data_IF_180235245231
#
_entry.id   IF_180235245231
#
_cell.length_a   1.000
_cell.length_b   1.000
_cell.length_c   1.000
_cell.angle_alpha   90.00
_cell.angle_beta   90.00
_cell.angle_gamma   90.00
#
_symmetry.space_group_name_H-M   'P 1'
#
loop_
_entity.id
_entity.type
_entity.pdbx_description
1 polymer ?
#
# COMPACT_ATOMS: atom_id res chain seq x y z
N UNK A 1 -16.49 15.01 -11.36
CA UNK A 1 -15.41 14.82 -12.11
C UNK A 1 -14.75 13.31 -12.07
N UNK A 2 -14.52 13.02 -13.32
CA UNK A 2 -14.48 11.53 -13.95
C UNK A 2 -13.07 11.37 -14.01
N UNK A 3 -12.36 11.68 -12.63
CA UNK A 3 -10.74 10.98 -12.49
C UNK A 3 -10.49 9.92 -13.92
N UNK A 4 -10.08 10.24 -14.80
CA UNK A 4 -9.19 8.98 -15.94
C UNK A 4 -8.57 8.07 -14.75
N UNK A 5 -8.79 7.12 -14.74
CA UNK A 5 -8.06 6.00 -14.17
C UNK A 5 -6.72 5.50 -14.73
N UNK A 6 -5.83 5.95 -13.97
CA UNK A 6 -4.25 5.91 -13.73
C UNK A 6 -3.90 5.15 -15.35
N UNK A 7 -2.64 5.32 -15.67
CA UNK A 7 -2.35 4.01 -16.30
C UNK A 7 -1.87 2.88 -15.59
N UNK A 8 -1.35 1.57 -15.92
CA UNK A 8 -1.17 0.56 -15.36
C UNK A 8 0.61 0.95 -15.22
N UNK A 9 1.40 1.60 -15.74
CA UNK A 9 2.36 1.98 -15.16
C UNK A 9 2.83 2.83 -13.63
N UNK A 10 1.80 3.90 -14.31
CA UNK A 10 1.25 4.89 -12.99
C UNK A 10 0.84 4.03 -11.86
N UNK A 11 0.28 3.00 -11.80
CA UNK A 11 -0.37 2.26 -10.69
C UNK A 11 0.48 1.68 -10.37
N UNK A 12 1.49 0.71 -11.07
CA UNK A 12 2.75 -0.06 -10.55
C UNK A 12 3.61 0.73 -9.13
N UNK A 13 3.85 2.32 -9.62
CA UNK A 13 4.86 2.95 -9.05
C UNK A 13 3.86 3.28 -7.79
N UNK A 14 2.61 3.61 -8.11
CA UNK A 14 1.78 3.88 -6.53
C UNK A 14 1.41 3.02 -5.82
N UNK A 15 1.28 1.65 -6.33
CA UNK A 15 1.84 0.76 -5.26
C UNK A 15 3.33 0.70 -4.85
N UNK A 16 4.30 0.62 -5.23
CA UNK A 16 5.10 0.74 -4.92
C UNK A 16 5.32 1.82 -3.76
N UNK A 17 4.89 2.63 -3.71
CA UNK A 17 5.13 4.26 -3.18
C UNK A 17 4.24 3.43 -1.59
N UNK A 18 2.93 3.18 -2.13
CA UNK A 18 1.91 2.67 -1.18
C UNK A 18 2.54 1.78 -0.12
N UNK A 19 3.22 0.60 -0.90
CA UNK A 19 3.85 -0.39 0.10
C UNK A 19 5.05 -0.01 1.16
N UNK A 20 6.09 0.82 0.20
CA UNK A 20 7.44 1.45 0.85
C UNK A 20 7.30 2.04 2.17
N UNK A 21 5.85 3.13 2.31
CA UNK A 21 5.44 4.32 3.10
C UNK A 21 4.33 3.92 3.97
N UNK A 22 4.22 2.54 4.26
CA UNK A 22 3.29 2.28 5.55
C UNK A 22 2.87 2.79 6.46
N UNK A 23 4.11 3.02 6.93
CA UNK A 23 4.39 3.73 8.40
C UNK A 23 4.49 5.08 8.28
N UNK A 24 4.76 5.51 7.28
CA UNK A 24 5.31 7.01 6.94
C UNK A 24 4.21 8.01 6.55
N UNK A 25 3.44 7.40 6.01
CA UNK A 25 2.41 8.12 5.09
C UNK A 25 1.39 8.67 5.46
N UNK A 26 0.87 9.77 5.74
CA UNK A 26 -0.63 10.08 6.47
C UNK A 26 -1.55 8.76 6.03
N UNK A 27 -2.46 8.66 7.12
CA UNK A 27 -3.53 7.79 6.65
C UNK A 27 -4.51 8.21 5.63
N UNK A 28 -5.28 9.73 5.40
CA UNK A 28 -5.98 10.56 4.65
C UNK A 28 -5.13 10.48 3.40
N UNK A 29 -3.62 10.38 3.25
CA UNK A 29 -3.22 10.34 1.79
C UNK A 29 -2.98 9.13 1.39
N UNK A 30 -2.50 8.15 2.14
CA UNK A 30 -2.60 6.74 1.52
C UNK A 30 -3.88 6.78 1.10
N UNK A 31 -5.31 6.82 1.62
CA UNK A 31 -6.33 6.25 1.18
C UNK A 31 -6.82 6.88 0.14
N UNK A 32 -6.68 8.51 0.24
CA UNK A 32 -6.74 8.95 -1.48
C UNK A 32 -6.12 8.04 -2.52
N UNK A 33 -4.73 7.76 -2.16
CA UNK A 33 -3.80 7.25 -3.48
C UNK A 33 -3.82 6.12 -3.52
N UNK A 34 -4.43 4.95 -2.68
CA UNK A 34 -5.66 3.65 -2.59
C UNK A 34 -6.45 3.66 -3.83
N UNK A 35 -7.39 4.58 -3.95
CA UNK A 35 -8.62 4.42 -3.91
C UNK A 35 -8.18 5.16 -5.69
N UNK A 36 -6.89 5.41 -6.14
CA UNK A 36 -6.94 5.73 -7.92
C UNK A 36 -6.43 4.57 -8.09
N UNK A 37 -6.29 3.37 -7.22
CA UNK A 37 -5.70 2.24 -7.90
C UNK A 37 -6.72 1.33 -8.41
N UNK A 38 -6.50 0.23 -9.64
CA UNK A 38 -7.38 -0.44 -9.64
C UNK A 38 -7.63 -1.72 -8.58
N UNK A 39 -8.45 -2.44 -9.23
CA UNK A 39 -8.80 -3.60 -8.12
C UNK A 39 -7.42 -4.57 -7.72
N UNK A 40 -6.41 -5.00 -8.76
CA UNK A 40 -5.70 -5.93 -9.14
C UNK A 40 -4.41 -5.25 -8.28
N UNK A 41 -4.03 -3.56 -8.27
CA UNK A 41 -2.87 -2.70 -7.59
C UNK A 41 -3.50 -2.86 -6.22
N UNK A 42 -4.94 -2.80 -5.96
CA UNK A 42 -5.05 -2.54 -4.71
C UNK A 42 -4.82 -4.19 -4.13
N UNK A 43 -4.99 -5.02 -4.52
CA UNK A 43 -4.85 -6.16 -3.83
C UNK A 43 -3.05 -6.57 -3.77
N UNK A 44 -2.24 -6.08 -4.52
CA UNK A 44 -1.51 -6.26 -4.17
C UNK A 44 -0.56 -5.38 -3.05
N UNK A 45 -0.69 -4.40 -2.92
CA UNK A 45 -0.75 -3.19 -1.57
C UNK A 45 -1.16 -4.52 0.13
N UNK A 46 -2.40 -4.59 -0.15
CA UNK A 46 -3.34 -5.33 0.61
C UNK A 46 -2.28 -6.46 0.63
N UNK A 47 -1.88 -7.12 -0.05
CA UNK A 47 -0.79 -8.60 0.61
C UNK A 47 0.60 -7.72 1.06
N UNK A 48 1.25 -6.78 0.68
CA UNK A 48 2.01 -5.70 1.41
C UNK A 48 1.89 -5.44 2.42
N UNK A 49 0.93 -4.82 2.98
CA UNK A 49 0.41 -4.44 4.19
C UNK A 49 0.27 -5.92 5.03
N UNK A 50 -0.29 -6.95 4.60
CA UNK A 50 0.05 -7.97 5.36
C UNK A 50 1.51 -8.67 5.93
N UNK A 51 2.05 -8.73 4.74
CA UNK A 51 3.40 -9.26 4.63
C UNK A 51 4.18 -8.13 5.64
N UNK A 52 3.97 -6.97 6.03
CA UNK A 52 4.62 -6.01 6.80
C UNK A 52 3.85 -6.41 8.30
N UNK A 53 2.86 -6.64 8.24
CA UNK A 53 2.27 -6.72 9.43
C UNK A 53 2.73 -8.06 10.04
N UNK A 54 2.68 -9.09 8.90
CA UNK A 54 3.21 -10.41 9.83
C UNK A 54 5.07 -10.49 10.06
N UNK A 55 5.78 -9.30 9.31
CA UNK A 55 7.04 -9.23 9.55
C UNK A 55 7.06 -8.69 10.77
N UNK A 56 6.36 -7.58 11.17
CA UNK A 56 6.37 -6.65 12.48
C UNK A 56 5.71 -7.38 13.93
N UNK A 57 4.55 -8.41 13.32
CA UNK A 57 4.56 -8.99 14.32
C UNK A 57 5.06 -10.29 14.91
N UNK A 58 6.48 -10.80 13.91
CA UNK A 58 6.68 -12.03 13.56
C UNK A 58 8.05 -12.13 14.01
N UNK A 59 8.26 -11.13 14.79
CA UNK A 59 9.95 -10.64 15.30
C UNK A 59 9.50 -10.88 16.81
N UNK A 60 9.79 -12.73 17.28
CA UNK A 60 10.37 -12.80 18.44
C UNK A 60 11.06 -12.65 18.96
N UNK A 61 11.99 -11.43 18.72
CA UNK A 61 13.35 -10.82 19.21
C UNK A 61 12.33 -9.48 20.20
N UNK A 62 11.09 -9.31 20.46
CA UNK A 62 10.50 -8.16 21.38
C UNK A 62 10.50 -8.76 22.99
N UNK A 63 11.07 -9.90 22.75
CA UNK A 63 11.25 -10.85 24.53
C UNK A 63 12.53 -10.31 24.64
N UNK A 64 13.33 -8.61 25.20
CA UNK A 64 14.29 -8.76 25.76
C UNK A 64 14.00 -8.63 27.36
#
# INVERSE_FOLDING_TARGET
>A
MTTEPLSYDEQEELVVILSTSIETMPEDEFEASYQQLDRDHQWEVDDAIREFANNAVGSDTWDQ
#
